data_IF_600614345799
#
_entry.id   IF_600614345799
#
_cell.length_a   1.000
_cell.length_b   1.000
_cell.length_c   1.000
_cell.angle_alpha   90.00
_cell.angle_beta   90.00
_cell.angle_gamma   90.00
#
_symmetry.space_group_name_H-M   'P 1'
#
loop_
_entity.id
_entity.type
_entity.pdbx_description
1 polymer ?
#
# COMPACT_ATOMS: atom_id res chain seq x y z
N UNK A 1 -15.95 63.63 35.79
CA UNK A 1 -15.27 65.04 36.48
C UNK A 1 -13.65 64.97 36.45
N UNK A 2 -13.35 65.75 35.91
CA UNK A 2 -11.94 65.75 35.08
C UNK A 2 -11.09 64.76 34.69
N UNK A 3 -10.72 64.79 33.40
CA UNK A 3 -9.53 66.31 32.96
C UNK A 3 -8.12 65.33 32.87
N UNK A 4 -7.21 65.80 31.95
CA UNK A 4 -6.87 66.64 30.80
C UNK A 4 -6.51 65.57 29.38
N UNK A 5 -6.55 66.31 28.73
CA UNK A 5 -6.24 67.60 27.80
C UNK A 5 -5.15 67.64 27.38
N UNK A 6 -4.85 68.24 26.41
CA UNK A 6 -3.33 69.01 25.02
C UNK A 6 -2.75 67.54 24.46
N UNK A 7 -2.18 67.74 23.66
CA UNK A 7 -2.44 68.54 22.35
C UNK A 7 -2.56 67.93 21.11
N UNK A 8 -2.20 68.74 19.49
CA UNK A 8 -2.46 67.96 18.46
C UNK A 8 -1.52 68.65 17.81
N UNK A 9 -0.35 68.34 16.85
CA UNK A 9 0.38 68.77 15.77
C UNK A 9 0.21 68.20 14.12
N UNK A 10 0.25 68.38 13.33
CA UNK A 10 0.31 67.87 11.93
C UNK A 10 2.34 68.68 11.82
N UNK A 11 2.53 67.19 10.65
CA UNK A 11 3.09 67.88 9.35
C UNK A 11 3.46 66.49 8.26
N UNK A 12 3.18 67.09 7.29
CA UNK A 12 3.63 66.54 6.00
C UNK A 12 4.25 65.23 5.59
N UNK A 13 3.72 64.71 4.71
CA UNK A 13 3.78 63.12 4.26
C UNK A 13 5.41 63.53 2.98
N UNK A 14 5.53 62.50 2.96
CA UNK A 14 6.61 62.17 1.80
C UNK A 14 6.11 60.60 1.06
N UNK A 15 6.55 60.37 0.03
CA UNK A 15 6.14 59.23 -0.39
C UNK A 15 7.06 58.07 0.05
N UNK A 16 6.74 57.12 0.21
CA UNK A 16 7.47 56.03 0.80
C UNK A 16 6.61 55.00 -0.58
N UNK A 17 7.69 54.05 -1.63
CA UNK A 17 6.79 54.01 -2.77
C UNK A 17 6.30 52.76 -2.48
N UNK A 18 5.66 51.80 -3.09
CA UNK A 18 5.18 50.78 -2.96
C UNK A 18 6.47 49.54 -3.08
N UNK A 19 7.05 49.30 -2.25
CA UNK A 19 7.97 47.71 -2.04
C UNK A 19 7.30 46.78 -2.28
N UNK A 20 7.35 46.16 -3.74
CA UNK A 20 6.86 45.15 -4.10
C UNK A 20 7.06 44.08 -3.08
N UNK A 21 6.49 43.36 -2.18
CA UNK A 21 6.68 42.49 -0.76
C UNK A 21 7.88 41.73 -1.19
N UNK A 22 8.74 41.58 -0.89
CA UNK A 22 10.13 40.50 -1.19
C UNK A 22 9.20 39.20 -0.75
N UNK A 23 8.56 38.20 -1.61
CA UNK A 23 8.36 37.02 -1.30
C UNK A 23 9.16 36.31 -0.73
N UNK A 24 8.98 36.18 0.95
CA UNK A 24 9.63 35.51 1.86
C UNK A 24 9.91 33.51 0.89
N UNK A 25 11.28 33.84 0.80
CA UNK A 25 11.91 32.46 0.00
C UNK A 25 10.98 31.37 1.06
N UNK A 26 10.34 30.59 0.30
CA UNK A 26 9.87 29.24 0.80
C UNK A 26 10.39 28.88 2.06
N UNK A 27 10.71 28.35 3.19
CA UNK A 27 11.13 27.61 3.59
C UNK A 27 11.60 26.02 3.45
N UNK A 28 12.68 25.77 3.16
CA UNK A 28 13.40 24.82 2.39
C UNK A 28 12.30 23.13 2.84
N UNK A 29 11.77 22.96 4.36
CA UNK A 29 10.85 22.27 4.54
C UNK A 29 8.94 22.49 4.06
N UNK A 30 8.99 23.35 3.69
CA UNK A 30 7.79 23.67 3.32
C UNK A 30 7.54 23.34 1.10
N UNK A 31 8.77 23.57 1.12
CA UNK A 31 9.25 23.32 -0.32
C UNK A 31 9.35 21.67 -0.23
N UNK A 32 9.96 21.08 0.16
CA UNK A 32 10.07 19.35 0.38
C UNK A 32 8.30 18.61 1.05
N UNK A 33 7.81 19.44 1.80
CA UNK A 33 6.14 19.15 2.18
C UNK A 33 5.41 19.43 0.41
N UNK A 34 5.40 20.35 0.04
CA UNK A 34 5.05 21.09 -1.52
C UNK A 34 4.83 19.60 -2.32
N UNK A 35 5.93 19.39 -2.61
CA UNK A 35 6.83 18.18 -3.51
C UNK A 35 6.32 17.06 -3.14
N UNK A 36 6.13 16.45 -1.88
CA UNK A 36 5.64 15.22 -0.92
C UNK A 36 3.65 15.18 -1.70
N UNK A 37 3.76 16.18 -1.21
CA UNK A 37 2.18 16.68 -1.20
C UNK A 37 2.00 16.36 -2.93
N UNK A 38 2.55 17.07 -3.86
CA UNK A 38 2.32 16.74 -5.07
C UNK A 38 2.39 15.41 -5.54
N UNK A 39 3.68 14.41 -5.07
CA UNK A 39 3.71 13.19 -5.45
C UNK A 39 2.54 12.54 -5.22
N UNK A 40 2.42 12.10 -3.82
CA UNK A 40 1.08 11.22 -3.04
C UNK A 40 -0.06 11.60 -4.25
N UNK A 41 -0.64 12.95 -4.51
CA UNK A 41 -1.91 13.39 -4.93
C UNK A 41 -1.84 12.88 -6.31
N UNK A 42 -0.42 12.76 -7.41
CA UNK A 42 -0.48 12.01 -8.14
C UNK A 42 -0.64 10.56 -8.31
N UNK A 43 0.16 9.91 -7.42
CA UNK A 43 0.61 8.60 -7.03
C UNK A 43 -1.12 7.99 -6.89
N UNK A 44 -2.15 8.72 -5.83
CA UNK A 44 -2.96 8.33 -6.34
C UNK A 44 -4.75 8.04 -7.37
N UNK A 45 -3.74 9.31 -8.05
CA UNK A 45 -5.17 9.44 -9.14
C UNK A 45 -4.82 8.93 -10.35
N UNK A 46 -3.27 8.07 -10.20
CA UNK A 46 -2.94 7.30 -11.41
C UNK A 46 -3.19 5.69 -10.73
N UNK A 47 -3.63 5.38 -9.68
CA UNK A 47 -3.64 3.87 -8.91
C UNK A 47 -5.06 3.93 -8.16
N UNK A 48 -6.36 4.03 -8.41
CA UNK A 48 -7.17 3.99 -8.20
C UNK A 48 -7.64 2.55 -6.71
N UNK A 49 -7.04 1.37 -7.07
CA UNK A 49 -7.33 0.61 -6.25
C UNK A 49 -6.29 0.91 -5.11
N UNK A 50 -4.95 1.08 -5.07
CA UNK A 50 -4.48 1.84 -3.87
C UNK A 50 -4.78 3.24 -3.25
N UNK A 51 -5.57 4.05 -4.19
CA UNK A 51 -6.28 4.95 -3.70
C UNK A 51 -7.58 4.86 -2.36
N UNK A 52 -8.25 3.56 -2.84
CA UNK A 52 -9.40 2.87 -2.38
C UNK A 52 -9.24 2.17 -1.16
N UNK A 53 -7.85 1.37 -1.17
CA UNK A 53 -7.46 0.89 -0.28
C UNK A 53 -6.25 1.89 1.33
N UNK A 54 -5.93 2.91 0.54
CA UNK A 54 -5.57 3.60 1.64
C UNK A 54 -6.68 4.60 2.05
N UNK A 55 -7.90 4.54 1.39
CA UNK A 55 -9.33 5.26 2.11
C UNK A 55 -9.90 6.78 1.29
N UNK A 56 -9.03 6.51 0.48
CA UNK A 56 -9.27 7.90 -0.60
C UNK A 56 -10.13 7.71 -1.70
N UNK A 57 -11.84 7.58 -1.09
CA UNK A 57 -12.84 7.31 -2.00
C UNK A 57 -13.08 7.94 -3.30
N UNK A 58 -12.06 8.69 -3.80
CA UNK A 58 -12.89 9.66 -5.26
C UNK A 58 -12.43 8.62 -6.70
N UNK A 59 -12.59 7.37 -6.83
CA UNK A 59 -12.44 6.76 -8.06
C UNK A 59 -12.85 5.02 -7.52
N UNK A 60 -13.27 4.96 -6.66
CA UNK A 60 -13.51 3.77 -6.11
C UNK A 60 -14.41 2.95 -7.30
N UNK A 61 -14.39 3.10 -8.80
CA UNK A 61 -15.32 2.28 -9.66
C UNK A 61 -14.72 1.99 -10.59
N UNK A 62 -13.27 2.42 -10.67
CA UNK A 62 -11.86 2.81 -11.72
C UNK A 62 -11.10 1.40 -11.47
N UNK A 63 -10.24 1.37 -12.08
CA UNK A 63 -9.06 0.03 -12.25
C UNK A 63 -7.84 1.33 -13.13
N UNK A 64 -6.64 1.02 -12.64
CA UNK A 64 -5.44 2.23 -13.35
C UNK A 64 -5.12 1.67 -15.10
N UNK A 65 -5.02 2.78 -15.47
CA UNK A 65 -4.80 3.00 -17.07
C UNK A 65 -3.58 2.07 -17.25
N UNK A 66 -2.85 1.34 -18.26
CA UNK A 66 -1.79 0.69 -18.30
C UNK A 66 -1.64 0.59 -20.12
N UNK A 67 -2.49 1.74 -20.25
CA UNK A 67 -2.05 2.27 -22.03
C UNK A 67 -0.78 2.72 -22.17
N UNK A 68 -0.10 2.34 -23.45
CA UNK A 68 0.84 2.88 -23.58
C UNK A 68 1.60 4.55 -23.16
N UNK A 69 0.64 5.03 -23.36
CA UNK A 69 0.29 6.71 -23.11
C UNK A 69 0.89 6.76 -21.64
N UNK A 70 -0.48 6.12 -20.90
CA UNK A 70 -0.79 6.70 -19.49
C UNK A 70 0.73 5.77 -18.78
N UNK A 71 1.98 4.54 -18.98
CA UNK A 71 3.01 4.12 -18.72
C UNK A 71 4.12 5.32 -19.42
N UNK A 72 4.07 5.93 -20.02
CA UNK A 72 4.77 7.02 -20.58
C UNK A 72 4.73 8.06 -19.69
N UNK A 73 3.59 8.96 -19.45
CA UNK A 73 2.98 9.77 -18.84
C UNK A 73 3.80 9.75 -17.56
N UNK A 74 3.46 8.63 -16.89
CA UNK A 74 3.88 8.12 -15.35
C UNK A 74 5.61 8.05 -15.52
N UNK A 75 6.33 7.44 -16.30
CA UNK A 75 7.68 7.50 -16.79
C UNK A 75 7.89 9.09 -16.73
N UNK A 76 8.05 10.13 -17.51
CA UNK A 76 7.83 11.45 -17.63
C UNK A 76 7.51 12.36 -16.20
N UNK A 77 6.65 11.73 -15.58
CA UNK A 77 6.13 12.41 -14.03
C UNK A 77 6.92 12.10 -13.12
N UNK A 78 7.65 10.82 -12.85
CA UNK A 78 8.65 10.20 -12.33
C UNK A 78 10.42 10.92 -12.46
N UNK A 79 10.27 11.03 -13.65
CA UNK A 79 11.52 11.51 -14.32
C UNK A 79 11.52 13.02 -13.53
N UNK A 80 10.68 14.10 -13.97
CA UNK A 80 10.46 15.28 -13.42
C UNK A 80 10.71 15.60 -11.82
N UNK A 81 9.56 14.54 -11.40
CA UNK A 81 10.00 14.77 -9.44
C UNK A 81 11.30 14.56 -9.34
N UNK A 82 11.91 13.31 -9.86
CA UNK A 82 13.83 13.00 -9.74
C UNK A 82 14.63 14.29 -9.59
N UNK A 83 14.21 14.96 -10.90
CA UNK A 83 14.57 16.65 -11.47
C UNK A 83 14.35 17.35 -10.26
N UNK A 84 13.31 17.86 -9.94
CA UNK A 84 13.03 18.31 -9.31
C UNK A 84 13.55 17.86 -7.73
N UNK A 85 13.49 16.94 -6.91
CA UNK A 85 14.01 16.50 -6.03
C UNK A 85 15.61 16.72 -5.97
N UNK A 86 15.97 16.33 -6.78
CA UNK A 86 17.74 16.49 -7.08
C UNK A 86 18.03 18.06 -7.07
N UNK A 87 17.13 19.04 -7.29
CA UNK A 87 17.95 20.75 -6.94
C UNK A 87 16.94 20.82 -5.47
N UNK A 88 16.64 19.98 -4.65
CA UNK A 88 16.55 20.71 -2.87
C UNK A 88 16.84 19.51 -2.18
N UNK A 89 18.41 19.33 -2.54
CA UNK A 89 19.29 18.91 -1.57
C UNK A 89 19.19 19.39 -0.21
N UNK A 90 19.11 18.53 1.22
CA UNK A 90 19.62 19.64 2.21
C UNK A 90 20.38 20.17 2.22
N UNK A 91 20.64 21.92 2.81
CA UNK A 91 21.24 22.66 3.13
C UNK A 91 21.97 22.00 3.82
N UNK A 92 23.23 22.60 4.66
CA UNK A 92 24.28 22.06 5.61
C UNK A 92 23.59 22.73 7.22
N UNK A 93 22.86 23.46 7.04
CA UNK A 93 21.79 23.57 8.90
C UNK A 93 20.14 23.19 8.22
N UNK A 94 20.24 22.50 7.86
CA UNK A 94 19.00 21.77 7.56
C UNK A 94 18.47 21.13 9.23
N UNK A 95 16.95 20.74 9.43
CA UNK A 95 16.61 20.32 10.59
C UNK A 95 17.34 18.64 10.32
N UNK A 96 17.30 17.83 11.12
CA UNK A 96 17.00 16.49 10.93
C UNK A 96 15.73 16.09 10.63
N UNK A 97 14.74 16.54 11.07
CA UNK A 97 13.36 16.18 10.48
C UNK A 97 13.70 16.82 9.06
N UNK A 98 13.93 17.57 8.48
CA UNK A 98 13.59 17.94 7.19
C UNK A 98 15.04 17.31 6.27
N UNK A 99 15.87 16.55 6.74
CA UNK A 99 16.90 15.68 6.48
C UNK A 99 16.22 14.39 6.27
N UNK A 100 15.17 13.85 7.25
CA UNK A 100 14.78 12.65 7.11
C UNK A 100 13.68 12.55 6.29
N UNK A 101 12.98 13.94 6.19
CA UNK A 101 11.82 13.83 4.65
C UNK A 101 12.20 13.92 3.41
N UNK A 102 13.76 14.75 3.30
CA UNK A 102 14.26 14.45 1.95
C UNK A 102 14.53 13.35 1.78
N UNK A 103 15.29 12.16 2.80
CA UNK A 103 16.04 11.02 2.66
C UNK A 103 14.46 10.12 2.49
N UNK A 104 13.38 10.15 3.01
CA UNK A 104 12.03 9.58 2.89
C UNK A 104 11.66 9.73 1.61
N UNK A 105 11.49 10.93 1.38
CA UNK A 105 10.64 11.55 -0.42
C UNK A 105 11.82 10.68 -1.23
N UNK A 106 13.12 10.65 -1.35
CA UNK A 106 14.20 10.29 -1.81
C UNK A 106 14.10 8.96 -2.45
N UNK A 107 13.82 8.12 -1.15
CA UNK A 107 13.59 6.41 -1.00
C UNK A 107 12.44 6.41 -2.12
N UNK A 108 10.89 6.91 -1.71
CA UNK A 108 9.46 6.89 -2.33
C UNK A 108 10.28 7.09 -3.98
N UNK A 109 10.59 8.11 -4.50
CA UNK A 109 10.79 8.47 -5.70
C UNK A 109 11.48 7.69 -6.51
N UNK A 110 12.81 7.41 -6.02
CA UNK A 110 14.06 6.50 -6.36
C UNK A 110 13.46 4.70 -6.43
N UNK A 111 12.40 4.66 -5.65
CA UNK A 111 11.80 3.05 -5.54
C UNK A 111 11.06 2.50 -6.90
N UNK A 112 10.11 4.36 -6.82
CA UNK A 112 8.98 3.92 -7.96
C UNK A 112 9.80 3.69 -9.24
N UNK A 113 11.05 4.53 -9.47
CA UNK A 113 11.72 4.88 -10.75
C UNK A 113 12.73 3.44 -10.62
N UNK A 114 13.33 2.61 -9.97
CA UNK A 114 13.95 1.56 -9.71
C UNK A 114 13.08 0.46 -10.31
N UNK A 115 11.89 0.27 -9.90
CA UNK A 115 10.78 -0.23 -9.96
C UNK A 115 10.14 -0.40 -11.52
N UNK A 116 10.28 0.99 -12.51
CA UNK A 116 10.07 0.99 -13.45
C UNK A 116 11.39 0.92 -14.53
N UNK A 117 12.21 0.99 -13.83
CA UNK A 117 13.37 0.73 -14.73
C UNK A 117 14.14 -0.56 -14.83
N UNK A 118 14.54 -0.81 -13.64
CA UNK A 118 15.01 -2.20 -13.28
C UNK A 118 14.06 -3.36 -13.26
N UNK A 119 13.19 -3.45 -12.51
CA UNK A 119 12.06 -4.89 -12.25
C UNK A 119 11.06 -4.73 -13.49
N UNK A 120 10.73 -3.52 -14.09
CA UNK A 120 9.66 -3.15 -15.51
C UNK A 120 8.97 -4.18 -15.33
N UNK A 121 7.90 -4.22 -14.68
CA UNK A 121 6.92 -5.39 -14.04
C UNK A 121 5.91 -5.31 -15.07
N UNK A 122 5.63 -4.26 -15.55
CA UNK A 122 4.72 -4.26 -16.47
C UNK A 122 5.28 -4.94 -17.80
N UNK A 123 6.22 -5.13 -17.94
CA UNK A 123 6.47 -5.96 -19.20
C UNK A 123 7.06 -7.08 -19.02
N UNK A 124 7.50 -7.43 -17.77
CA UNK A 124 8.09 -8.69 -17.14
C UNK A 124 7.34 -9.83 -16.78
N UNK A 125 5.80 -8.87 -15.72
CA UNK A 125 5.09 -9.85 -14.53
C UNK A 125 3.52 -9.71 -14.85
N UNK A 126 3.10 -10.88 -15.37
CA UNK A 126 1.43 -11.03 -15.75
C UNK A 126 0.85 -10.75 -14.58
N UNK A 127 0.96 -10.79 -13.54
CA UNK A 127 0.90 -10.50 -12.18
C UNK A 127 0.15 -9.32 -11.70
N UNK A 128 0.87 -8.30 -12.77
CA UNK A 128 0.28 -6.84 -11.96
C UNK A 128 -0.84 -6.56 -13.54
N UNK A 129 -1.73 -6.99 -14.02
CA UNK A 129 -2.70 -7.30 -14.89
C UNK A 129 -3.92 -7.78 -14.17
N UNK A 130 -3.57 -8.78 -13.60
CA UNK A 130 -4.41 -9.53 -13.02
C UNK A 130 -4.77 -9.21 -11.40
N UNK A 131 -3.54 -8.81 -10.90
CA UNK A 131 -3.70 -8.27 -9.54
C UNK A 131 -4.15 -6.73 -9.31
N UNK A 132 -4.41 -5.83 -10.29
CA UNK A 132 -5.06 -5.23 -10.48
C UNK A 132 -6.41 -5.08 -10.18
N UNK A 133 -7.34 -6.00 -10.81
CA UNK A 133 -8.56 -6.75 -11.06
C UNK A 133 -8.80 -7.30 -9.64
N UNK A 134 -7.53 -8.04 -9.02
CA UNK A 134 -7.84 -8.76 -7.53
C UNK A 134 -8.20 -7.95 -6.84
N UNK A 135 -6.44 -7.00 -6.46
CA UNK A 135 -7.26 -5.89 -5.23
C UNK A 135 -7.77 -4.61 -5.77
N UNK A 136 -8.45 -4.26 -6.65
CA UNK A 136 -9.28 -3.06 -7.03
C UNK A 136 -10.27 -4.44 -6.23
N UNK A 137 -10.90 -5.49 -6.58
CA UNK A 137 -11.95 -5.88 -5.77
C UNK A 137 -12.36 -5.64 -3.80
N UNK A 138 -10.73 -6.41 -3.97
CA UNK A 138 -10.34 -6.58 -2.12
C UNK A 138 -10.58 -5.33 -1.67
N UNK A 139 -9.50 -4.11 -1.94
CA UNK A 139 -9.97 -2.96 -1.47
C UNK A 139 -11.73 -2.50 -1.00
N UNK A 140 -11.96 -2.52 -2.18
CA UNK A 140 -13.57 -2.76 -1.78
C UNK A 140 -14.11 -3.46 -0.69
N UNK A 141 -14.07 -4.60 -0.67
CA UNK A 141 -14.54 -5.12 0.36
C UNK A 141 -13.64 -5.21 1.58
N UNK A 142 -12.61 -5.12 1.60
CA UNK A 142 -11.91 -4.89 2.90
C UNK A 142 -12.09 -3.75 4.04
N UNK A 143 -12.89 -3.09 3.76
CA UNK A 143 -13.46 -1.37 4.30
C UNK A 143 -14.96 -1.43 4.35
N UNK A 144 -15.63 -1.09 5.21
CA UNK A 144 -17.08 -0.38 5.39
C UNK A 144 -17.19 0.93 4.95
N UNK A 145 -16.47 1.13 4.09
CA UNK A 145 -16.72 2.84 3.54
C UNK A 145 -18.02 4.05 3.25
N UNK A 146 -18.69 2.69 2.32
CA UNK A 146 -20.15 3.36 2.12
C UNK A 146 -21.28 1.81 2.14
N UNK A 147 -22.24 2.24 1.73
CA UNK A 147 -23.38 1.16 1.81
C UNK A 147 -22.88 0.52 0.81
N UNK A 148 -23.53 -0.83 1.20
CA UNK A 148 -23.46 -2.06 -0.15
C UNK A 148 -23.93 -1.42 -1.54
N UNK A 149 -24.96 -0.89 -1.55
CA UNK A 149 -25.21 -0.09 -2.86
C UNK A 149 -24.10 0.29 -3.40
N UNK A 150 -23.61 1.08 -2.77
CA UNK A 150 -22.30 1.96 -3.07
C UNK A 150 -20.91 0.73 -4.23
N UNK A 151 -20.56 0.21 -2.81
CA UNK A 151 -19.69 -0.56 -2.88
C UNK A 151 -19.72 -1.72 -4.02
N UNK A 152 -20.97 -2.07 -4.16
CA UNK A 152 -21.22 -3.51 -5.37
C UNK A 152 -21.35 -2.64 -6.68
N UNK A 153 -21.67 -1.07 -6.41
CA UNK A 153 -21.71 -0.70 -8.31
C UNK A 153 -20.18 -0.22 -8.38
N UNK A 154 -19.66 -0.12 -7.42
CA UNK A 154 -18.06 0.41 -7.77
C UNK A 154 -17.44 -0.80 -8.09
N UNK A 155 -17.92 -1.84 -7.63
CA UNK A 155 -17.02 -3.66 -7.79
C UNK A 155 -17.58 -3.77 -9.55
N UNK A 156 -18.96 -3.29 -9.77
CA UNK A 156 -19.68 -4.21 -11.36
C UNK A 156 -18.72 -2.86 -12.03
N UNK A 157 -18.37 -1.40 -12.18
CA UNK A 157 -17.12 -0.71 -12.76
C UNK A 157 -16.17 -1.54 -13.25
N UNK A 158 -15.26 -1.65 -11.82
CA UNK A 158 -14.14 -2.65 -11.77
C UNK A 158 -13.99 -3.78 -12.41
N UNK A 159 -15.30 -4.77 -12.07
CA UNK A 159 -15.57 -6.01 -12.84
C UNK A 159 -15.55 -5.89 -14.42
N UNK A 160 -16.14 -4.81 -15.20
CA UNK A 160 -16.18 -4.37 -16.26
C UNK A 160 -14.66 -3.79 -16.71
N UNK A 161 -14.29 -2.81 -16.28
CA UNK A 161 -13.09 -2.94 -16.58
C UNK A 161 -11.80 -3.71 -16.97
N UNK A 162 -12.00 -4.95 -16.08
CA UNK A 162 -11.04 -5.94 -15.89
C UNK A 162 -10.45 -6.60 -17.43
N UNK A 163 -11.29 -6.88 -17.98
CA UNK A 163 -10.69 -7.03 -19.63
C UNK A 163 -10.14 -6.40 -20.22
N UNK A 164 -10.39 -4.93 -20.11
CA UNK A 164 -9.63 -4.30 -20.58
C UNK A 164 -7.72 -3.68 -20.20
N UNK A 165 -7.85 -4.00 -18.98
CA UNK A 165 -6.72 -4.21 -18.19
C UNK A 165 -5.78 -5.71 -18.81
N UNK A 166 -6.49 -6.66 -18.71
CA UNK A 166 -6.22 -7.72 -19.29
C UNK A 166 -5.58 -7.47 -20.68
N UNK A 167 -5.90 -6.90 -21.78
CA UNK A 167 -6.14 -6.78 -23.11
C UNK A 167 -4.55 -5.66 -23.13
N UNK A 168 -4.50 -4.65 -22.10
CA UNK A 168 -3.23 -3.87 -22.29
C UNK A 168 -2.14 -4.94 -21.80
N UNK A 169 -2.36 -5.68 -20.55
CA UNK A 169 -1.64 -6.54 -20.05
C UNK A 169 -0.72 -7.23 -21.28
N UNK A 170 -1.54 -7.91 -22.30
CA UNK A 170 -0.75 -8.65 -23.55
C UNK A 170 -0.37 -8.17 -24.60
N UNK A 171 -0.84 -6.71 -24.45
CA UNK A 171 0.24 -5.76 -25.43
C UNK A 171 1.60 -5.55 -24.53
N UNK A 172 1.50 -5.21 -23.11
CA UNK A 172 2.78 -4.47 -22.46
C UNK A 172 4.01 -5.87 -22.42
N UNK A 173 3.52 -6.78 -21.90
CA UNK A 173 4.66 -7.81 -21.64
C UNK A 173 5.16 -8.21 -22.93
N UNK A 174 6.57 -7.62 -22.97
CA UNK A 174 7.24 -8.01 -24.29
C UNK A 174 8.17 -8.72 -23.74
N UNK A 175 8.76 -8.54 -22.70
CA UNK A 175 9.81 -9.26 -21.81
C UNK A 175 9.54 -10.12 -20.42
N UNK A 176 8.12 -11.07 -20.96
CA UNK A 176 7.51 -11.78 -20.10
C UNK A 176 8.78 -13.06 -19.04
N UNK A 177 8.75 -13.06 -17.83
CA UNK A 177 9.25 -14.25 -17.22
C UNK A 177 8.55 -15.12 -16.61
N UNK A 178 8.62 -16.27 -17.47
CA UNK A 178 8.32 -17.53 -17.59
C UNK A 178 7.57 -18.00 -16.23
N UNK A 179 8.51 -18.18 -14.81
CA UNK A 179 8.30 -18.37 -13.29
C UNK A 179 6.94 -16.95 -12.49
N UNK A 180 7.05 -15.30 -13.32
CA UNK A 180 6.33 -15.04 -13.03
C UNK A 180 4.74 -15.25 -13.64
N UNK A 181 5.06 -15.94 -14.80
CA UNK A 181 3.12 -16.71 -15.68
C UNK A 181 2.80 -18.16 -15.05
N UNK A 182 3.98 -18.55 -13.82
CA UNK A 182 3.53 -19.55 -13.70
C UNK A 182 2.56 -19.01 -12.59
N UNK A 183 2.86 -18.46 -11.56
CA UNK A 183 2.67 -17.63 -10.68
C UNK A 183 1.50 -16.87 -10.82
N UNK A 184 0.82 -15.79 -11.74
CA UNK A 184 -0.25 -15.00 -12.34
C UNK A 184 -1.09 -16.21 -12.60
N UNK A 185 -1.20 -17.53 -13.58
CA UNK A 185 -1.53 -18.20 -14.08
C UNK A 185 -2.27 -19.55 -13.07
N UNK A 186 -1.41 -19.32 -11.43
CA UNK A 186 -2.17 -20.17 -10.35
C UNK A 186 -2.81 -19.64 -9.75
N UNK A 187 -2.32 -18.48 -9.68
CA UNK A 187 -3.42 -16.89 -9.07
C UNK A 187 -4.63 -16.68 -9.38
N UNK A 188 -5.00 -17.08 -10.97
CA UNK A 188 -6.35 -16.69 -11.50
C UNK A 188 -6.89 -17.73 -11.37
N UNK A 189 -6.07 -19.20 -11.47
CA UNK A 189 -6.89 -20.66 -11.24
C UNK A 189 -7.33 -20.88 -9.58
N UNK A 190 -7.02 -20.26 -8.69
CA UNK A 190 -7.67 -19.89 -7.36
C UNK A 190 -8.43 -19.22 -6.68
N UNK A 191 -8.49 -17.90 -7.73
CA UNK A 191 -9.11 -16.83 -7.22
C UNK A 191 -10.63 -16.44 -7.53
N UNK A 192 -10.99 -17.70 -8.08
CA UNK A 192 -12.39 -17.65 -8.67
C UNK A 192 -13.80 -17.01 -6.91
N UNK A 193 -13.13 -17.48 -6.24
CA UNK A 193 -13.71 -17.41 -5.00
C UNK A 193 -13.99 -15.60 -4.52
N UNK A 194 -12.80 -14.82 -5.04
CA UNK A 194 -13.41 -13.13 -4.91
C UNK A 194 -14.59 -12.86 -5.28
N UNK A 195 -14.26 -12.86 -6.16
CA UNK A 195 -15.14 -12.26 -8.00
C UNK A 195 -16.71 -12.97 -7.30
N UNK A 196 -16.47 -14.58 -7.02
CA UNK A 196 -17.96 -15.29 -6.55
C UNK A 196 -18.47 -14.58 -4.96
N UNK A 197 -17.72 -16.07 -4.19
CA UNK A 197 -18.11 -15.86 -2.82
C UNK A 197 -18.10 -14.87 -2.35
N UNK A 198 -17.23 -13.89 -2.17
CA UNK A 198 -16.78 -12.54 -1.23
C UNK A 198 -18.05 -11.73 -1.70
N UNK A 199 -17.63 -11.35 -3.27
CA UNK A 199 -18.93 -10.52 -3.94
C UNK A 199 -20.05 -10.22 -3.61
N UNK A 200 -20.62 -12.17 -3.68
CA UNK A 200 -22.09 -12.17 -3.64
C UNK A 200 -22.41 -12.19 -1.69
N UNK A 201 -21.83 -12.40 -0.86
CA UNK A 201 -21.21 -11.77 0.53
C UNK A 201 -21.34 -10.39 0.77
N UNK A 202 -20.52 -9.84 0.45
CA UNK A 202 -20.75 -8.06 -0.14
C UNK A 202 -22.11 -7.53 -0.69
N UNK A 203 -22.75 -8.05 -1.14
CA UNK A 203 -24.00 -7.89 -2.09
C UNK A 203 -25.08 -8.84 -1.57
N UNK A 204 -24.94 -9.08 -0.11
CA UNK A 204 -25.99 -10.11 0.62
C UNK A 204 -27.16 -8.78 0.53
N UNK A 205 -27.51 -8.05 1.29
CA UNK A 205 -28.57 -6.64 1.31
C UNK A 205 -28.39 -6.26 -0.22
N UNK A 206 -27.50 -6.19 -0.68
CA UNK A 206 -28.45 -5.16 -2.17
C UNK A 206 -29.67 -5.40 -2.52
N UNK A 207 -29.81 -4.68 -3.51
CA UNK A 207 -31.00 -4.53 -4.52
C UNK A 207 -30.94 -5.86 -5.38
N UNK A 208 -32.37 -6.42 -5.75
CA UNK A 208 -32.58 -7.27 -6.51
C UNK A 208 -31.42 -6.83 -8.22
N UNK A 209 -31.81 -5.51 -8.67
CA UNK A 209 -31.90 -5.37 -9.77
C UNK A 209 -29.66 -5.04 -9.69
N UNK A 210 -29.50 -4.71 -8.69
CA UNK A 210 -27.70 -5.03 -7.91
C UNK A 210 -27.43 -5.85 -8.16
N UNK A 211 -27.78 -7.24 -7.43
CA UNK A 211 -27.95 -8.18 -7.79
C UNK A 211 -27.51 -9.35 -9.29
N UNK A 212 -28.43 -8.42 -9.84
CA UNK A 212 -28.60 -8.60 -11.04
C UNK A 212 -27.38 -8.40 -12.52
N UNK A 213 -26.96 -7.38 -11.80
CA UNK A 213 -25.73 -6.62 -12.71
C UNK A 213 -24.34 -7.02 -12.47
N UNK A 214 -24.50 -7.43 -11.17
CA UNK A 214 -23.08 -8.00 -10.79
C UNK A 214 -22.93 -9.33 -11.10
N UNK A 215 -24.04 -10.05 -11.17
CA UNK A 215 -24.06 -11.75 -12.02
C UNK A 215 -23.36 -11.74 -13.30
N UNK A 216 -24.02 -10.52 -13.83
CA UNK A 216 -23.76 -10.32 -15.64
C UNK A 216 -21.66 -10.12 -15.50
N UNK A 217 -21.72 -9.13 -14.96
CA UNK A 217 -20.16 -8.55 -14.40
C UNK A 217 -19.31 -9.50 -13.95
N UNK A 218 -19.52 -10.27 -12.73
CA UNK A 218 -18.96 -11.45 -12.54
C UNK A 218 -18.62 -12.74 -13.42
N UNK A 219 -19.80 -12.76 -14.65
CA UNK A 219 -19.05 -13.48 -15.58
C UNK A 219 -18.15 -12.85 -16.66
N UNK A 220 -18.46 -11.85 -17.07
CA UNK A 220 -17.73 -11.09 -17.90
C UNK A 220 -16.70 -11.31 -17.41
N UNK A 221 -16.35 -10.92 -16.25
CA UNK A 221 -15.02 -10.72 -15.41
C UNK A 221 -14.02 -12.02 -15.58
N UNK A 222 -14.54 -13.07 -14.82
CA UNK A 222 -14.45 -14.21 -14.74
C UNK A 222 -13.75 -14.77 -15.79
N UNK A 223 -14.38 -14.78 -17.15
CA UNK A 223 -14.22 -15.16 -18.66
C UNK A 223 -13.16 -14.22 -18.96
N UNK A 224 -12.89 -13.08 -19.17
CA UNK A 224 -11.57 -12.35 -19.11
C UNK A 224 -10.37 -12.83 -18.41
N UNK A 225 -10.25 -12.99 -17.41
CA UNK A 225 -9.30 -13.60 -16.55
C UNK A 225 -9.05 -15.38 -16.54
N UNK A 226 -10.22 -15.76 -17.49
CA UNK A 226 -9.75 -17.71 -17.55
C UNK A 226 -8.88 -16.82 -19.01
N UNK A 227 -9.90 -16.48 -19.95
CA UNK A 227 -9.18 -16.10 -21.30
C UNK A 227 -7.81 -15.63 -21.21
N UNK A 228 -7.13 -14.57 -20.30
CA UNK A 228 -5.72 -14.28 -19.98
C UNK A 228 -5.08 -15.25 -19.34
N UNK A 229 -4.95 -16.28 -18.67
CA UNK A 229 -5.46 -17.24 -18.11
C UNK A 229 -4.69 -18.27 -19.68
N UNK A 230 -5.25 -18.68 -19.82
CA UNK A 230 -4.95 -19.40 -21.21
C UNK A 230 -4.14 -18.62 -22.11
N UNK A 231 -4.14 -17.63 -22.31
CA UNK A 231 -3.22 -16.91 -22.97
C UNK A 231 -1.72 -17.01 -22.52
N UNK A 232 -1.43 -16.73 -21.07
CA UNK A 232 -0.21 -17.23 -20.22
C UNK A 232 0.30 -17.79 -20.56
N UNK A 233 -0.39 -19.00 -20.45
CA UNK A 233 -0.35 -20.73 -20.46
C UNK A 233 0.31 -21.07 -21.87
N UNK A 234 -0.82 -20.26 -22.95
CA UNK A 234 0.18 -20.77 -24.42
C UNK A 234 1.43 -20.05 -24.76
N UNK A 235 1.62 -19.11 -23.78
CA UNK A 235 3.02 -18.16 -24.28
C UNK A 235 4.26 -18.97 -23.12
N UNK A 236 4.02 -19.46 -21.90
CA UNK A 236 4.77 -19.61 -21.07
C UNK A 236 6.42 -20.31 -21.74
N UNK A 237 6.12 -21.24 -22.45
CA UNK A 237 6.97 -21.87 -22.81
C UNK A 237 7.61 -21.23 -24.10
N UNK A 238 7.98 -20.09 -24.56
CA UNK A 238 8.45 -18.71 -25.44
C UNK A 238 9.14 -17.69 -24.39
N UNK A 239 8.48 -17.23 -22.89
CA UNK A 239 8.83 -16.61 -22.45
C UNK A 239 10.41 -17.05 -21.72
N UNK A 240 11.44 -16.55 -21.01
CA UNK A 240 12.41 -16.29 -20.35
C UNK A 240 12.75 -17.32 -18.87
N UNK A 241 13.33 -18.26 -18.89
CA UNK A 241 13.17 -19.07 -17.83
C UNK A 241 14.48 -18.33 -17.26
N UNK A 242 14.53 -18.31 -15.37
CA UNK A 242 15.79 -17.62 -14.53
C UNK A 242 15.81 -16.00 -15.14
N UNK A 243 14.78 -15.17 -15.25
CA UNK A 243 14.56 -13.82 -15.42
C UNK A 243 14.19 -12.79 -13.93
N UNK A 244 13.97 -13.59 -13.20
CA UNK A 244 13.40 -13.17 -11.95
C UNK A 244 14.24 -11.94 -10.42
N UNK A 245 15.92 -12.59 -11.15
CA UNK A 245 16.88 -11.69 -10.42
C UNK A 245 17.49 -10.45 -10.97
N UNK A 246 17.57 -9.37 -9.71
CA UNK A 246 17.93 -8.31 -10.17
C UNK A 246 19.81 -8.08 -9.82
N UNK A 247 20.04 -9.02 -9.38
CA UNK A 247 21.93 -8.96 -9.48
C UNK A 247 22.12 -8.52 -8.25
N UNK A 248 23.39 -8.63 -7.74
CA UNK A 248 23.83 -7.91 -6.34
C UNK A 248 23.78 -6.42 -6.70
N UNK A 249 24.59 -5.96 -7.59
CA UNK A 249 24.61 -4.34 -7.15
C UNK A 249 23.37 -4.20 -7.43
N UNK A 250 22.38 -3.91 -8.06
CA UNK A 250 21.04 -3.72 -7.89
C UNK A 250 20.01 -3.84 -6.54
N UNK A 251 20.45 -4.88 -5.78
CA UNK A 251 19.64 -5.51 -4.76
C UNK A 251 20.15 -4.22 -3.91
N UNK A 252 21.95 -4.49 -3.69
CA UNK A 252 22.71 -3.42 -2.86
C UNK A 252 21.89 -2.19 -3.01
N UNK A 253 21.86 -1.65 -3.97
CA UNK A 253 21.41 -0.53 -4.15
C UNK A 253 20.08 -0.32 -3.66
N UNK A 254 19.19 -0.89 -4.00
CA UNK A 254 17.78 -1.13 -3.74
C UNK A 254 17.67 -1.04 -1.78
N UNK A 255 18.37 -1.72 -1.61
CA UNK A 255 18.80 -1.81 0.05
C UNK A 255 18.89 -0.24 1.15
N UNK A 256 20.01 -0.19 0.11
CA UNK A 256 20.49 1.18 0.58
C UNK A 256 19.44 2.70 0.18
N UNK A 257 19.14 2.17 -0.45
CA UNK A 257 18.60 3.85 -1.42
C UNK A 257 17.02 3.93 -0.89
N UNK A 258 16.29 2.99 -1.20
CA UNK A 258 14.79 2.64 -0.87
C UNK A 258 14.37 2.27 0.77
N UNK A 259 15.42 0.79 1.07
CA UNK A 259 15.11 0.47 2.29
C UNK A 259 15.76 1.24 3.26
N UNK A 260 16.80 2.24 2.87
CA UNK A 260 17.50 3.02 3.62
C UNK A 260 18.02 2.29 4.60
N UNK A 261 19.00 0.86 4.57
CA UNK A 261 19.26 0.11 5.07
C UNK A 261 20.76 0.65 5.35
N UNK A 262 21.59 0.59 6.45
CA UNK A 262 23.63 0.17 6.41
C UNK A 262 23.76 -1.38 5.71
N UNK A 263 23.29 -1.99 5.28
CA UNK A 263 23.85 -3.27 5.12
C UNK A 263 23.23 -3.58 3.81
N UNK A 264 24.46 -4.55 3.21
CA UNK A 264 24.55 -5.04 1.97
C UNK A 264 23.72 -6.30 2.05
N UNK A 265 23.40 -7.24 0.95
CA UNK A 265 22.61 -8.39 0.72
C UNK A 265 23.18 -9.34 1.82
N UNK A 266 24.65 -9.29 1.35
CA UNK A 266 25.39 -10.29 1.82
C UNK A 266 25.63 -9.85 3.55
N UNK A 267 25.86 -8.84 4.43
CA UNK A 267 25.71 -8.55 5.52
C UNK A 267 24.07 -9.21 6.28
N UNK A 268 23.43 -9.23 5.02
CA UNK A 268 21.92 -9.55 5.57
C UNK A 268 21.74 -10.56 5.57
N UNK A 269 22.23 -11.69 4.53
CA UNK A 269 22.34 -13.01 4.32
C UNK A 269 22.76 -13.53 5.64
N UNK A 270 23.83 -12.71 6.08
CA UNK A 270 25.35 -13.56 7.61
C UNK A 270 24.27 -13.23 8.36
N UNK A 271 23.43 -11.76 8.82
CA UNK A 271 22.74 -12.29 9.82
C UNK A 271 21.19 -13.30 10.04
N UNK A 272 20.76 -13.20 8.88
CA UNK A 272 19.89 -14.19 8.40
C UNK A 272 20.46 -15.66 8.84
N UNK A 273 21.76 -16.17 9.05
CA UNK A 273 21.99 -17.47 9.26
C UNK A 273 22.42 -17.30 10.14
N UNK A 274 23.02 -16.05 11.44
CA UNK A 274 23.24 -16.63 12.32
C UNK A 274 22.27 -16.54 13.19
N UNK A 275 20.89 -16.20 12.79
CA UNK A 275 19.52 -15.57 13.67
C UNK A 275 18.89 -16.90 13.73
N UNK A 276 19.26 -17.93 12.05
CA UNK A 276 18.60 -19.02 11.78
C UNK A 276 18.78 -19.80 12.77
N UNK A 277 20.41 -20.13 12.76
CA UNK A 277 20.86 -21.16 13.86
C UNK A 277 20.44 -20.88 15.38
N UNK A 278 20.26 -19.20 15.69
CA UNK A 278 19.68 -19.21 17.16
C UNK A 278 18.44 -19.84 17.84
N UNK A 279 17.27 -19.62 16.42
CA UNK A 279 15.90 -19.30 16.47
C UNK A 279 15.63 -21.16 16.88
N UNK A 280 16.68 -21.91 16.01
CA UNK A 280 16.83 -23.45 16.35
C UNK A 280 17.21 -24.09 17.09
N UNK A 281 18.27 -23.49 17.55
CA UNK A 281 18.97 -23.70 19.02
C UNK A 281 17.15 -23.44 20.65
N UNK A 282 16.58 -22.12 19.77
CA UNK A 282 15.87 -22.06 21.14
C UNK A 282 14.74 -22.79 20.73
N UNK A 283 13.78 -23.06 19.54
CA UNK A 283 13.36 -24.04 19.34
C UNK A 283 13.22 -25.30 19.68
N UNK A 284 14.83 -26.04 19.17
CA UNK A 284 14.85 -26.83 20.14
C UNK A 284 15.09 -26.72 21.84
N UNK A 285 15.25 -25.72 22.38
CA UNK A 285 14.76 -25.60 24.31
C UNK A 285 14.08 -25.63 24.59
N UNK A 286 13.26 -24.70 23.60
CA UNK A 286 11.48 -24.73 24.20
C UNK A 286 11.00 -26.42 24.10
N UNK A 287 11.23 -27.57 22.99
CA UNK A 287 10.86 -28.81 22.77
C UNK A 287 11.23 -29.77 24.14
N UNK A 288 12.85 -29.06 24.49
CA UNK A 288 12.95 -29.42 26.16
C UNK A 288 12.44 -28.75 27.31
N UNK A 289 12.39 -28.20 27.07
CA UNK A 289 11.69 -27.51 28.43
C UNK A 289 9.90 -28.02 28.44
N UNK A 290 9.59 -27.79 27.94
CA UNK A 290 8.21 -28.59 28.03
C UNK A 290 7.90 -29.87 28.13
N UNK A 291 9.10 -30.47 27.94
CA UNK A 291 9.06 -32.12 28.84
C UNK A 291 9.30 -31.99 30.06
N UNK A 292 9.78 -30.90 30.92
CA UNK A 292 10.45 -30.91 31.99
C UNK A 292 9.76 -30.01 32.92
N UNK A 293 9.17 -28.94 32.14
CA UNK A 293 8.67 -28.07 32.92
C UNK A 293 6.33 -28.56 32.90
N UNK A 294 5.98 -28.72 34.03
CA UNK A 294 4.82 -28.92 34.49
C UNK A 294 3.67 -27.88 34.08
N UNK A 295 3.55 -27.38 33.22
CA UNK A 295 2.96 -26.03 33.41
C UNK A 295 1.81 -25.44 31.72
N UNK A 296 0.61 -25.40 31.99
CA UNK A 296 0.75 -25.20 30.30
C UNK A 296 0.67 -23.53 29.89
N UNK A 297 1.61 -23.27 29.54
CA UNK A 297 2.31 -22.39 28.54
C UNK A 297 1.64 -22.46 27.34
N UNK A 298 0.58 -21.82 27.26
CA UNK A 298 0.23 -21.94 25.45
C UNK A 298 -1.28 -21.19 26.09
N UNK A 299 -1.91 -20.86 24.51
CA UNK A 299 -3.41 -20.28 24.31
C UNK A 299 -4.56 -21.48 24.51
N UNK A 300 -5.43 -21.37 25.77
CA UNK A 300 -6.65 -22.50 26.43
C UNK A 300 -7.16 -22.99 24.50
N UNK A 301 -7.92 -24.12 25.05
CA UNK A 301 -8.63 -24.47 23.47
C UNK A 301 -10.07 -23.52 23.94
N UNK A 302 -10.84 -22.88 22.53
CA UNK A 302 -11.48 -21.88 22.66
C UNK A 302 -12.67 -22.65 22.24
N UNK A 303 -13.90 -22.89 23.13
CA UNK A 303 -15.59 -23.26 22.88
C UNK A 303 -15.86 -22.84 21.60
N UNK A 304 -15.41 -21.94 21.56
CA UNK A 304 -16.40 -20.87 20.14
C UNK A 304 -15.39 -19.83 19.59
N UNK A 305 -16.13 -19.09 18.51
CA UNK A 305 -15.30 -17.78 18.31
C UNK A 305 -15.22 -16.71 18.77
N UNK A 306 -16.31 -16.28 19.95
CA UNK A 306 -16.34 -15.77 20.68
C UNK A 306 -15.15 -15.41 21.70
N UNK A 307 -15.21 -16.77 22.27
CA UNK A 307 -14.36 -16.95 23.26
C UNK A 307 -13.03 -16.90 22.66
N UNK A 308 -12.62 -17.05 21.43
CA UNK A 308 -11.40 -16.69 20.66
C UNK A 308 -11.31 -15.11 21.01
N UNK A 309 -12.11 -14.36 19.85
CA UNK A 309 -11.99 -13.02 19.98
C UNK A 309 -12.12 -12.40 21.37
N UNK A 310 -12.51 -12.96 22.64
CA UNK A 310 -12.72 -12.57 23.51
C UNK A 310 -11.23 -12.36 24.34
N UNK A 311 -10.80 -13.83 24.30
CA UNK A 311 -9.12 -14.03 24.95
C UNK A 311 -8.49 -13.10 24.18
N UNK A 312 -8.25 -12.62 22.99
CA UNK A 312 -7.41 -12.47 22.07
C UNK A 312 -7.32 -10.40 22.76
N UNK A 313 -8.89 -9.94 22.50
CA UNK A 313 -8.77 -8.50 23.12
C UNK A 313 -8.27 -8.69 24.53
N UNK A 314 -8.75 -9.59 25.72
CA UNK A 314 -8.06 -9.49 26.92
C UNK A 314 -6.14 -9.23 26.91
N UNK A 315 -5.88 -10.22 25.68
CA UNK A 315 -4.53 -10.40 25.76
C UNK A 315 -3.71 -8.88 25.28
N UNK A 316 -4.70 -8.38 24.38
CA UNK A 316 -4.23 -7.29 23.65
C UNK A 316 -4.11 -6.35 24.77
N UNK A 317 -5.13 -5.82 25.61
CA UNK A 317 -5.24 -5.09 27.05
C UNK A 317 -4.02 -5.76 27.86
N UNK A 318 -3.71 -6.57 27.94
CA UNK A 318 -2.83 -6.90 29.18
C UNK A 318 -1.49 -6.45 28.52
N UNK A 319 -0.85 -6.37 26.94
CA UNK A 319 0.35 -5.74 26.43
C UNK A 319 0.19 -4.88 26.67
N UNK A 320 -1.34 -3.63 26.48
CA UNK A 320 -0.95 -2.45 26.42
C UNK A 320 -0.97 -1.80 28.34
N UNK A 321 -1.48 -2.36 29.23
CA UNK A 321 -1.86 -2.07 30.52
C UNK A 321 -0.13 -2.51 30.73
N UNK A 322 0.53 -3.39 30.64
CA UNK A 322 1.98 -4.16 30.75
C UNK A 322 2.97 -2.53 30.23
N UNK A 323 3.00 -1.90 28.86
CA UNK A 323 3.12 -1.34 28.32
C UNK A 323 3.16 0.43 29.23
N UNK A 324 2.12 0.58 29.43
CA UNK A 324 1.67 1.66 29.91
C UNK A 324 2.48 1.78 31.82
N UNK A 325 2.29 0.66 32.46
CA UNK A 325 2.31 0.27 33.50
C UNK A 325 4.17 0.34 34.01
N UNK A 326 5.05 0.20 32.93
CA UNK A 326 6.03 -0.15 32.68
C UNK A 326 6.77 1.31 32.20
N UNK A 327 5.76 2.26 31.61
CA UNK A 327 6.46 3.20 30.96
C UNK A 327 7.70 3.03 29.74
N UNK A 328 7.43 2.04 28.73
CA UNK A 328 8.13 1.34 28.12
C UNK A 328 8.10 2.04 26.89
N UNK A 329 6.73 2.20 26.44
CA UNK A 329 6.50 3.04 25.36
C UNK A 329 5.06 4.07 25.32
N UNK A 330 5.64 5.56 25.33
CA UNK A 330 4.13 6.02 24.90
C UNK A 330 3.32 6.14 24.05
N UNK A 331 1.92 5.97 24.14
CA UNK A 331 1.42 5.66 23.44
C UNK A 331 0.15 6.76 23.11
N UNK A 332 0.25 7.62 22.23
CA UNK A 332 -0.59 8.66 22.07
C UNK A 332 -1.98 8.23 21.84
N UNK A 333 -2.73 8.87 22.79
CA UNK A 333 -4.56 9.27 22.81
C UNK A 333 -5.04 9.30 21.42
N UNK A 334 -3.99 9.90 20.58
CA UNK A 334 -5.42 10.16 19.15
C UNK A 334 -4.90 8.61 18.37
N UNK A 335 -3.75 7.99 18.69
CA UNK A 335 -4.27 6.56 18.36
C UNK A 335 -5.27 6.00 17.54
N UNK A 336 -6.37 5.92 19.27
CA UNK A 336 -7.38 5.21 19.55
C UNK A 336 -7.17 4.00 20.01
N UNK A 337 -8.42 3.41 19.91
CA UNK A 337 -8.55 2.19 20.48
C UNK A 337 -7.93 0.55 19.46
N UNK A 338 -7.14 -0.05 19.27
CA UNK A 338 -6.99 -1.35 18.64
C UNK A 338 -8.41 -2.12 18.67
N UNK A 339 -8.92 -2.75 17.82
CA UNK A 339 -10.22 -3.17 17.94
C UNK A 339 -10.39 -5.05 17.44
N UNK A 340 -10.23 -6.27 18.15
CA UNK A 340 -10.37 -7.09 17.43
C UNK A 340 -12.04 -7.40 17.10
N UNK A 341 -11.73 -7.54 16.10
CA UNK A 341 -13.45 -7.74 15.48
C UNK A 341 -13.60 -9.26 14.42
N UNK A 342 -14.31 -9.67 14.51
CA UNK A 342 -14.94 -11.43 13.52
C UNK A 342 -14.40 -10.57 11.83
N UNK A 343 -13.72 -11.40 11.34
CA UNK A 343 -13.24 -11.50 9.87
C UNK A 343 -14.49 -11.19 9.49
N UNK A 344 -14.90 -9.95 8.52
CA UNK A 344 -15.97 -9.91 7.63
C UNK A 344 -16.43 -11.30 6.55
N UNK A 345 -17.39 -12.24 6.83
CA UNK A 345 -17.60 -13.41 5.73
C UNK A 345 -16.98 -12.65 4.21
N UNK A 346 -17.58 -11.73 3.70
CA UNK A 346 -17.34 -11.72 2.76
C UNK A 346 -15.68 -11.80 2.28
N UNK A 347 -14.61 -12.03 3.21
CA UNK A 347 -12.73 -12.15 3.25
C UNK A 347 -12.96 -13.33 3.58
N UNK A 348 -13.67 -13.96 3.91
CA UNK A 348 -13.54 -15.99 4.85
C UNK A 348 -12.91 -16.58 3.39
N UNK A 349 -13.19 -16.60 2.09
CA UNK A 349 -12.69 -17.02 0.67
C UNK A 349 -11.29 -16.68 0.32
N UNK A 350 -11.13 -15.33 0.75
CA UNK A 350 -9.41 -14.57 0.54
C UNK A 350 -8.09 -13.99 1.32
N UNK A 351 -8.44 -14.40 2.95
CA UNK A 351 -7.83 -13.88 3.79
C UNK A 351 -8.45 -14.94 5.05
N UNK A 352 -8.06 -16.48 5.36
CA UNK A 352 -8.77 -17.33 6.31
C UNK A 352 -7.85 -17.12 7.35
N UNK A 353 -6.68 -16.25 7.79
CA UNK A 353 -5.65 -15.81 8.57
C UNK A 353 -6.41 -14.85 9.98
N UNK A 354 -6.68 -13.70 9.20
CA UNK A 354 -7.18 -12.35 9.71
C UNK A 354 -5.94 -11.21 9.49
N UNK A 355 -6.14 -10.27 9.43
CA UNK A 355 -4.83 -9.15 9.25
C UNK A 355 -5.26 -7.47 10.09
N UNK A 356 -4.20 -6.98 10.20
CA UNK A 356 -4.82 -5.57 10.71
C UNK A 356 -4.67 -4.58 9.54
N UNK A 357 -6.05 -4.28 9.33
CA UNK A 357 -6.50 -2.93 8.82
C UNK A 357 -6.34 -1.58 9.46
N UNK A 358 -5.10 -0.58 8.97
CA UNK A 358 -4.85 0.63 9.54
C UNK A 358 -5.94 1.55 9.46
N UNK A 359 -6.23 2.60 9.54
CA UNK A 359 -6.93 3.90 9.15
C UNK A 359 -7.15 4.39 8.05
N UNK A 360 -8.08 5.01 7.54
CA UNK A 360 -7.79 5.99 6.08
C UNK A 360 -7.03 6.94 6.16
N UNK A 361 -6.90 7.37 4.95
CA UNK A 361 -5.66 8.62 5.33
C UNK A 361 -6.97 9.81 5.28
#
# INVERSE_FOLDING_TARGET
MGKPLVLSLLLIGLGGGVSAGAQSQPYYGSVLENLAHRLTTYEYSIDPAGSTDAGLHTADNKLADFSPSARHDYLQRLHDFRDELARLVPPADASPHDQVNYLLLRANIEGAWWTETVLRPNERNPSVYEGECGNGIFSLIKKPFASVEVRVRDAIGRLHACRGVLEQGKANLTDAVREFGKVASEDIASGDALYTTSLNSLAATASARTKADLKSAQADALGALHDYKRWVDSHLSQWHEGGFAVGKDQYDWYLRRVLLLPYTSEQIRNIGELELVRDRALEQWEVNHARYEKGAIGQPPFKNKAAFLKYYENQTARVRSFIAAHQLVDVPRYLGAFRIVELPKALAATNPGGFMNPPGV
#
